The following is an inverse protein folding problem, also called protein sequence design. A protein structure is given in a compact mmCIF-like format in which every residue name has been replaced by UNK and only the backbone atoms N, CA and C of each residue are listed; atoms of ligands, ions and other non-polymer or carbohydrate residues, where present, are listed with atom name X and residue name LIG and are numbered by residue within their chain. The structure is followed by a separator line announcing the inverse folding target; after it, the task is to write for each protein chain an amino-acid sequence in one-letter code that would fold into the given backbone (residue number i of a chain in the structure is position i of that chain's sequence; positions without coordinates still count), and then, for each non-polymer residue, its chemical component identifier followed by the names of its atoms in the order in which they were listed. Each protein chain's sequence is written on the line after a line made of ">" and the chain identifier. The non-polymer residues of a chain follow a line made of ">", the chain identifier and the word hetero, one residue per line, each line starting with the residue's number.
data_IF_519358843793
#
_entry.id   IF_519358843793
#
_cell.length_a   1.000
_cell.length_b   1.000
_cell.length_c   1.000
_cell.angle_alpha   90.00
_cell.angle_beta   90.00
_cell.angle_gamma   90.00
#
_symmetry.space_group_name_H-M   'P 1'
#
loop_
_entity.id
_entity.type
_entity.pdbx_description
1 polymer ?
#
# COMPACT_ATOMS: atom_id res chain seq x y z
N UNK A 1 0.08 -10.45 -2.11
CA UNK A 1 -0.22 -9.40 -1.17
C UNK A 1 -1.59 -9.58 -0.25
N UNK A 2 -1.78 -8.93 0.66
CA UNK A 2 -3.31 -9.00 0.96
C UNK A 2 -3.78 -7.51 1.60
N UNK A 3 -4.99 -7.06 1.13
CA UNK A 3 -5.62 -6.10 1.73
C UNK A 3 -6.98 -6.29 2.77
N UNK A 4 -6.60 -5.59 3.87
CA UNK A 4 -7.30 -6.26 4.71
C UNK A 4 -7.58 -7.54 4.90
N UNK A 5 -8.29 -8.56 4.58
CA UNK A 5 -8.14 -10.15 4.93
C UNK A 5 -8.37 -10.65 3.66
N UNK A 6 -8.29 -9.59 2.51
CA UNK A 6 -8.60 -10.24 0.96
C UNK A 6 -7.10 -10.64 0.65
N UNK A 7 -7.06 -11.76 -0.33
CA UNK A 7 -5.83 -11.80 -1.25
C UNK A 7 -5.58 -11.28 -2.42
N UNK A 8 -4.95 -10.48 -2.70
CA UNK A 8 -4.39 -9.59 -4.09
C UNK A 8 -3.25 -9.87 -4.04
N UNK A 9 -3.64 -9.79 -5.72
CA UNK A 9 -2.11 -9.47 -7.03
C UNK A 9 -1.54 -8.36 -7.23
N UNK A 10 -0.77 -7.74 -8.16
CA UNK A 10 -0.33 -6.54 -8.80
C UNK A 10 -1.89 -5.81 -9.57
N UNK A 11 -2.54 -6.44 -10.49
CA UNK A 11 -3.59 -6.16 -11.34
C UNK A 11 -4.73 -6.27 -10.17
N UNK A 12 -5.39 -6.90 -9.63
CA UNK A 12 -6.52 -7.01 -8.58
C UNK A 12 -6.37 -5.44 -7.29
N UNK A 13 -4.94 -5.35 -7.17
CA UNK A 13 -4.69 -4.58 -6.15
C UNK A 13 -5.44 -3.63 -5.76
N UNK A 14 -5.09 -2.58 -6.97
CA UNK A 14 -5.77 -1.19 -7.33
C UNK A 14 -7.63 -1.17 -7.82
N UNK A 15 -8.12 -2.38 -8.19
CA UNK A 15 -9.49 -2.44 -8.12
C UNK A 15 -10.25 -2.73 -6.35
N UNK A 16 -9.42 -3.90 -5.52
CA UNK A 16 -10.17 -4.04 -4.52
C UNK A 16 -9.68 -2.94 -3.53
N UNK A 17 -8.60 -2.33 -3.84
CA UNK A 17 -8.02 -1.10 -2.54
C UNK A 17 -9.27 0.17 -3.43
N UNK A 18 -10.05 0.33 -4.45
CA UNK A 18 -10.81 1.45 -5.08
C UNK A 18 -11.91 0.86 -4.46
N UNK A 19 -12.27 -0.29 -4.21
CA UNK A 19 -13.70 -1.14 -3.50
C UNK A 19 -13.65 -0.79 -2.05
N UNK A 20 -12.45 -0.88 -1.20
CA UNK A 20 -12.69 -0.82 -0.10
C UNK A 20 -12.56 0.95 0.13
N UNK A 21 -11.92 1.43 -0.30
CA UNK A 21 -11.88 2.84 0.04
C UNK A 21 -13.45 3.70 -0.85
N UNK A 22 -14.28 3.09 -1.36
CA UNK A 22 -15.05 3.30 -1.96
C UNK A 22 -14.63 4.43 -3.50
N UNK A 23 -13.68 4.12 -3.52
CA UNK A 23 -13.11 5.71 -4.59
C UNK A 23 -12.41 6.98 -4.26
N UNK A 24 -12.44 6.88 -2.98
CA UNK A 24 -11.82 8.11 -1.84
C UNK A 24 -10.19 7.83 -1.49
N UNK A 25 -9.70 8.22 -2.63
CA UNK A 25 -8.31 8.47 -3.04
C UNK A 25 -7.63 9.21 -1.78
N UNK A 26 -8.61 9.65 -1.19
CA UNK A 26 -8.29 10.64 0.35
C UNK A 26 -7.91 9.60 1.82
N UNK A 27 -7.87 8.36 1.46
CA UNK A 27 -7.76 7.64 2.49
C UNK A 27 -7.06 7.17 3.00
N UNK A 28 -6.24 7.17 4.31
CA UNK A 28 -4.51 6.89 4.82
C UNK A 28 -4.70 5.39 4.44
N UNK A 29 -3.75 5.05 3.35
CA UNK A 29 -3.31 3.38 3.14
C UNK A 29 -2.40 3.15 3.87
N UNK A 30 -2.49 2.00 5.37
CA UNK A 30 -1.68 1.80 5.75
C UNK A 30 -0.52 0.36 5.43
N UNK A 31 0.80 1.20 5.02
CA UNK A 31 1.72 0.01 4.22
C UNK A 31 2.41 -0.48 4.88
N UNK A 32 2.58 -2.46 5.38
CA UNK A 32 3.32 -3.05 6.18
C UNK A 32 3.85 -3.79 5.00
N UNK A 33 5.17 -3.65 5.22
CA UNK A 33 6.27 -4.55 4.78
C UNK A 33 6.73 -5.78 5.59
N UNK A 34 6.98 -6.92 5.20
CA UNK A 34 7.83 -7.96 5.84
C UNK A 34 9.43 -7.10 5.58
N UNK A 35 10.07 -7.69 6.74
CA UNK A 35 11.41 -7.39 6.92
C UNK A 35 11.98 -8.01 5.37
N UNK A 36 11.61 -8.97 4.99
CA UNK A 36 12.23 -9.70 3.69
C UNK A 36 11.64 -8.97 2.62
N UNK A 37 10.47 -8.28 2.23
CA UNK A 37 10.40 -7.22 1.19
C UNK A 37 11.36 -6.45 0.30
N UNK A 38 11.78 -7.32 -0.91
CA UNK A 38 12.88 -6.40 -1.52
C UNK A 38 12.26 -5.20 -1.99
N UNK A 39 13.04 -4.09 -1.73
CA UNK A 39 13.41 -2.84 -2.16
C UNK A 39 12.30 -2.34 -4.05
N UNK A 40 12.54 -3.61 -4.88
CA UNK A 40 12.23 -3.38 -6.40
C UNK A 40 10.48 -3.40 -6.17
N UNK A 41 10.33 -4.46 -5.16
CA UNK A 41 8.68 -4.46 -4.61
C UNK A 41 8.14 -3.42 -4.31
N UNK A 42 8.71 -2.84 -3.37
CA UNK A 42 8.42 -1.71 -2.53
C UNK A 42 8.15 -0.59 -3.58
N UNK A 43 9.33 -0.34 -4.70
CA UNK A 43 8.77 0.41 -5.62
C UNK A 43 7.79 0.15 -6.86
N UNK A 44 7.31 -0.97 -7.08
CA UNK A 44 6.46 -1.04 -7.60
C UNK A 44 5.29 -1.14 -6.98
N UNK A 45 4.85 -1.34 -5.49
CA UNK A 45 3.86 -1.07 -5.01
C UNK A 45 3.55 0.40 -5.01
N UNK A 46 4.65 1.46 -4.45
CA UNK A 46 4.63 2.61 -4.72
C UNK A 46 4.30 2.97 -5.68
N UNK A 47 4.36 2.98 -6.60
CA UNK A 47 4.10 3.47 -8.09
C UNK A 47 2.25 3.31 -8.56
N UNK A 48 2.52 1.67 -8.14
CA UNK A 48 0.87 1.94 -8.57
C UNK A 48 -0.31 2.23 -7.69
N UNK A 49 0.08 2.67 -6.15
CA UNK A 49 -0.49 3.72 -5.27
C UNK A 49 -0.77 4.72 -6.07
N UNK A 50 0.16 5.20 -6.43
CA UNK A 50 0.75 6.73 -6.75
C UNK A 50 0.04 6.93 -8.29
N UNK A 51 -0.14 5.94 -9.17
CA UNK A 51 -1.03 6.02 -10.59
C UNK A 51 -2.83 5.90 -9.99
N UNK A 52 -2.89 5.14 -9.29
CA UNK A 52 -4.65 5.14 -8.62
C UNK A 52 -4.71 6.65 -8.04
N UNK A 53 -3.65 7.04 -7.72
CA UNK A 53 -3.80 8.58 -6.88
C UNK A 53 -4.12 8.56 -5.22
N UNK A 54 -3.29 6.89 -4.54
CA UNK A 54 -3.44 7.37 -3.31
C UNK A 54 -2.51 7.56 -2.60
N UNK A 55 -2.28 9.04 -2.24
CA UNK A 55 -1.15 9.80 -2.47
C UNK A 55 -0.74 9.88 -0.66
N UNK A 56 -1.94 9.43 0.60
CA UNK A 56 -1.55 9.21 1.67
C UNK A 56 -1.19 8.06 2.56
N UNK A 57 0.01 7.29 1.56
CA UNK A 57 0.69 6.11 2.23
C UNK A 57 0.86 6.41 3.49
N UNK A 58 0.84 5.64 4.46
CA UNK A 58 1.38 5.42 5.79
C UNK A 58 2.26 4.31 6.13
N UNK A 59 3.16 4.40 6.26
CA UNK A 59 4.45 3.12 6.16
C UNK A 59 4.31 2.40 7.84
N UNK A 60 4.02 1.33 7.91
CA UNK A 60 3.97 0.65 9.06
C UNK A 60 4.61 -0.31 9.20
N UNK A 61 6.05 0.05 9.95
CA UNK A 61 7.28 -0.62 10.33
C UNK A 61 7.20 -1.33 11.50
N UNK A 62 6.90 -2.14 12.08
CA UNK A 62 7.77 -2.57 13.55
C UNK A 62 9.41 -2.07 13.80
N UNK A 63 9.17 -1.18 14.53
CA UNK A 63 10.45 -0.30 15.37
C UNK A 63 10.88 0.40 13.64
N UNK A 64 10.73 1.66 13.21
CA UNK A 64 11.76 2.69 13.23
C UNK A 64 11.21 4.00 13.01
N UNK A 65 10.08 4.86 14.18
CA UNK A 65 10.86 6.09 14.32
C UNK A 65 11.87 7.20 14.29
N UNK A 66 12.51 7.17 12.80
CA UNK A 66 13.10 8.20 12.72
C UNK A 66 12.86 9.38 11.88
N UNK A 67 11.99 9.98 12.23
CA UNK A 67 11.46 11.54 11.81
C UNK A 67 12.69 12.25 12.37
N UNK A 68 13.83 12.82 11.34
CA UNK A 68 14.43 13.67 11.88
C UNK A 68 14.08 15.45 12.61
#
# INVERSE_FOLDING_TARGET
>A
MFIGNDPVTDDTMIAELTALTEGKKDTTIFFRADKTVDYETLMKVMDMLHQAGYLKIGLVGEETVKAK
#
